data_IF_981720563037
#
_entry.id   IF_981720563037
#
_cell.length_a   1.000
_cell.length_b   1.000
_cell.length_c   1.000
_cell.angle_alpha   90.00
_cell.angle_beta   90.00
_cell.angle_gamma   90.00
#
_symmetry.space_group_name_H-M   'P 1'
#
loop_
_entity.id
_entity.type
_entity.pdbx_description
1 polymer ?
2 polymer ?
3 polymer ?
4 polymer ?
5 non-polymer ?
6 non-polymer ?
7 non-polymer ?
8 non-polymer ?
9 non-polymer ?
10 water ?
#
loop_
_entity_poly.entity_id
_entity_poly.type
_entity_poly.pdbx_seq_one_letter_code
_entity_poly.pdbx_strand_id
2 'polydeoxyribonucleotide' '(DC)(DG)(DG)(DC)(DA)(DT)(DA)(DC)(DG)' ?
3 'polydeoxyribonucleotide' '(DC)(DG)(DT)(DA)' ?
4 'polydeoxyribonucleotide' '(DG)(DC)(DC)(DG)' ?
#
# COMPACT_ATOMS: atom_id res chain seq x y z
N UNK A 10 -4.49 12.87 21.45
CA UNK A 10 -4.01 12.02 20.35
C UNK A 10 -4.21 10.52 20.64
N UNK A 11 -5.20 9.92 19.98
CA UNK A 11 -5.46 8.49 20.19
C UNK A 11 -4.28 7.63 19.75
N UNK A 12 -4.22 6.42 20.29
CA UNK A 12 -3.09 5.54 20.05
C UNK A 12 -3.15 4.79 18.73
N UNK A 13 -4.35 4.57 18.18
CA UNK A 13 -4.48 3.87 16.91
C UNK A 13 -4.69 4.86 15.76
N UNK A 14 -4.04 4.58 14.64
CA UNK A 14 -4.14 5.50 13.50
C UNK A 14 -5.56 5.60 12.97
N UNK A 15 -6.39 4.57 13.14
CA UNK A 15 -7.74 4.62 12.62
C UNK A 15 -8.67 5.46 13.46
N UNK A 16 -8.16 6.02 14.57
CA UNK A 16 -8.94 6.82 15.49
C UNK A 16 -8.77 8.31 15.25
N UNK A 17 -8.03 8.70 14.22
CA UNK A 17 -7.73 10.09 14.00
C UNK A 17 -7.60 10.34 12.51
N UNK A 18 -7.96 11.53 12.04
CA UNK A 18 -7.74 11.87 10.63
C UNK A 18 -6.28 12.07 10.32
N UNK A 19 -5.85 11.51 9.19
CA UNK A 19 -4.50 11.72 8.69
C UNK A 19 -4.56 12.21 7.25
N UNK A 20 -4.30 13.48 7.01
CA UNK A 20 -4.39 14.00 5.64
C UNK A 20 -3.16 13.58 4.86
N UNK A 21 -3.26 13.73 3.55
CA UNK A 21 -2.18 13.31 2.67
C UNK A 21 -0.97 14.19 2.86
N UNK A 22 -1.18 15.49 2.92
CA UNK A 22 -0.10 16.44 3.20
C UNK A 22 -0.28 17.03 4.58
N UNK A 23 0.84 17.34 5.24
CA UNK A 23 0.74 17.73 6.65
C UNK A 23 1.87 18.69 7.02
N UNK A 24 2.15 18.79 8.32
CA UNK A 24 2.99 19.86 8.87
C UNK A 24 4.28 19.33 9.49
N UNK A 25 4.61 18.06 9.27
CA UNK A 25 5.78 17.45 9.88
C UNK A 25 6.47 16.49 8.92
N UNK A 26 6.53 16.89 7.65
CA UNK A 26 6.94 15.99 6.57
C UNK A 26 8.35 15.45 6.80
N UNK A 27 9.31 16.34 7.05
CA UNK A 27 10.69 15.91 7.26
C UNK A 27 10.86 14.96 8.43
N UNK A 28 10.17 15.24 9.54
CA UNK A 28 10.28 14.37 10.69
C UNK A 28 9.69 13.01 10.40
N UNK A 29 8.53 12.96 9.72
CA UNK A 29 7.92 11.67 9.45
C UNK A 29 8.73 10.87 8.44
N UNK A 30 9.36 11.55 7.46
CA UNK A 30 10.19 10.85 6.50
C UNK A 30 11.40 10.20 7.17
N UNK A 31 12.02 10.90 8.13
CA UNK A 31 13.19 10.32 8.80
C UNK A 31 12.81 9.08 9.60
N UNK A 32 11.69 9.15 10.31
CA UNK A 32 11.24 7.98 11.06
C UNK A 32 10.89 6.84 10.13
N UNK A 33 10.33 7.14 8.95
CA UNK A 33 9.99 6.08 8.02
C UNK A 33 11.24 5.46 7.40
N UNK A 34 12.37 6.17 7.33
CA UNK A 34 13.61 5.51 6.93
C UNK A 34 13.96 4.42 7.94
N UNK A 35 13.90 4.74 9.23
CA UNK A 35 14.24 3.75 10.25
C UNK A 35 13.26 2.60 10.24
N UNK A 36 12.00 2.89 9.94
CA UNK A 36 10.99 1.84 9.83
C UNK A 36 11.35 0.88 8.72
N UNK A 37 11.66 1.43 7.55
CA UNK A 37 12.02 0.62 6.39
C UNK A 37 13.25 -0.23 6.68
N UNK A 38 14.28 0.36 7.30
CA UNK A 38 15.49 -0.40 7.60
C UNK A 38 15.20 -1.51 8.58
N UNK A 39 14.32 -1.24 9.55
CA UNK A 39 13.94 -2.29 10.49
C UNK A 39 13.32 -3.47 9.76
N UNK A 40 12.50 -3.18 8.75
CA UNK A 40 11.91 -4.26 7.97
C UNK A 40 12.95 -5.05 7.19
N UNK A 41 13.94 -4.36 6.64
CA UNK A 41 14.98 -5.05 5.91
C UNK A 41 15.74 -6.03 6.79
N UNK A 42 15.78 -5.76 8.09
CA UNK A 42 16.44 -6.63 9.04
C UNK A 42 15.49 -7.62 9.69
N UNK A 43 14.22 -7.61 9.33
CA UNK A 43 13.29 -8.57 9.88
C UNK A 43 12.62 -8.17 11.18
N UNK A 44 12.74 -6.92 11.61
CA UNK A 44 12.24 -6.52 12.92
C UNK A 44 10.91 -5.83 12.68
N UNK A 45 9.87 -6.66 12.54
CA UNK A 45 8.54 -6.16 12.23
C UNK A 45 8.02 -5.26 13.33
N UNK A 46 8.34 -5.58 14.60
CA UNK A 46 7.87 -4.75 15.70
C UNK A 46 8.45 -3.36 15.67
N UNK A 47 9.77 -3.27 15.46
CA UNK A 47 10.40 -1.96 15.33
C UNK A 47 9.82 -1.19 14.16
N UNK A 48 9.67 -1.85 13.02
CA UNK A 48 9.09 -1.20 11.85
C UNK A 48 7.75 -0.60 12.21
N UNK A 49 6.95 -1.35 12.96
CA UNK A 49 5.62 -0.86 13.29
C UNK A 49 5.69 0.36 14.20
N UNK A 50 6.55 0.32 15.22
CA UNK A 50 6.64 1.48 16.11
C UNK A 50 7.08 2.72 15.36
N UNK A 51 8.11 2.60 14.52
CA UNK A 51 8.59 3.77 13.78
C UNK A 51 7.52 4.27 12.82
N UNK A 52 6.79 3.36 12.15
CA UNK A 52 5.70 3.77 11.25
C UNK A 52 4.61 4.50 12.02
N UNK A 53 4.23 3.97 13.18
CA UNK A 53 3.18 4.57 13.98
C UNK A 53 3.60 5.95 14.49
N UNK A 54 4.84 6.07 14.97
CA UNK A 54 5.34 7.37 15.41
C UNK A 54 5.32 8.38 14.26
N UNK A 55 5.79 7.96 13.10
CA UNK A 55 5.73 8.84 11.95
C UNK A 55 4.30 9.28 11.68
N UNK A 56 3.37 8.34 11.79
CA UNK A 56 1.98 8.62 11.45
C UNK A 56 1.36 9.60 12.44
N UNK A 57 1.72 9.47 13.71
CA UNK A 57 1.29 10.41 14.73
C UNK A 57 1.64 11.84 14.31
N UNK A 58 2.87 12.03 13.83
CA UNK A 58 3.26 13.37 13.41
C UNK A 58 2.45 13.88 12.23
N UNK A 59 2.03 12.98 11.34
CA UNK A 59 1.21 13.37 10.20
C UNK A 59 -0.13 13.91 10.66
N UNK A 60 -0.63 13.44 11.81
CA UNK A 60 -1.95 13.79 12.29
C UNK A 60 -1.96 15.07 13.10
N UNK A 61 -0.79 15.61 13.42
CA UNK A 61 -0.71 16.80 14.23
C UNK A 61 -1.19 18.01 13.44
N UNK A 62 -1.70 19.04 14.14
CA UNK A 62 -2.27 20.19 13.42
C UNK A 62 -1.27 21.28 13.05
N UNK A 63 -0.01 21.16 13.46
CA UNK A 63 1.00 22.17 13.17
C UNK A 63 2.37 21.54 13.37
N UNK A 64 3.45 22.25 13.01
CA UNK A 64 4.79 21.67 13.11
C UNK A 64 5.20 21.43 14.55
N UNK A 65 5.88 20.29 14.77
CA UNK A 65 6.67 20.15 16.01
C UNK A 65 7.92 21.02 15.92
N UNK A 66 8.08 21.92 16.90
CA UNK A 66 9.24 22.79 16.98
C UNK A 66 10.09 22.56 18.22
N UNK A 67 9.56 21.93 19.25
CA UNK A 67 10.34 21.71 20.47
C UNK A 67 10.07 20.31 20.95
N UNK A 68 11.06 19.74 21.64
CA UNK A 68 10.94 18.36 22.10
C UNK A 68 9.75 18.18 23.03
N UNK A 69 9.44 19.19 23.84
CA UNK A 69 8.39 19.03 24.84
C UNK A 69 7.04 18.76 24.19
N UNK A 70 6.85 19.14 22.93
CA UNK A 70 5.60 18.86 22.23
C UNK A 70 5.41 17.38 21.97
N UNK A 71 6.43 16.55 22.15
CA UNK A 71 6.25 15.10 22.01
C UNK A 71 5.74 14.44 23.28
N UNK A 72 5.81 15.13 24.42
CA UNK A 72 5.43 14.52 25.68
C UNK A 72 3.98 14.07 25.61
N UNK A 73 3.73 12.83 26.01
CA UNK A 73 2.37 12.31 25.97
C UNK A 73 1.86 11.87 24.61
N UNK A 74 2.61 12.08 23.52
CA UNK A 74 2.18 11.55 22.22
C UNK A 74 2.39 10.05 22.20
N UNK A 75 1.43 9.26 21.71
CA UNK A 75 1.63 7.82 21.65
C UNK A 75 2.73 7.44 20.67
N UNK A 76 3.48 6.42 21.02
CA UNK A 76 4.50 5.78 20.20
C UNK A 76 5.81 6.58 20.15
N UNK A 77 5.97 7.63 20.96
CA UNK A 77 7.24 8.32 21.10
C UNK A 77 7.85 7.96 22.44
N UNK A 78 8.85 7.09 22.40
CA UNK A 78 9.68 6.77 23.56
C UNK A 78 11.08 7.34 23.36
N UNK A 79 12.07 6.71 23.97
CA UNK A 79 13.40 7.30 23.97
C UNK A 79 13.97 7.40 22.55
N UNK A 80 13.81 6.35 21.75
CA UNK A 80 14.46 6.30 20.44
C UNK A 80 13.85 7.31 19.46
N UNK A 81 12.54 7.21 19.23
CA UNK A 81 11.89 8.12 18.28
C UNK A 81 12.01 9.56 18.74
N UNK A 82 12.00 9.79 20.06
CA UNK A 82 12.14 11.16 20.56
C UNK A 82 13.55 11.68 20.30
N UNK A 83 14.57 10.83 20.44
CA UNK A 83 15.93 11.26 20.16
C UNK A 83 16.10 11.62 18.69
N UNK A 84 15.52 10.82 17.79
CA UNK A 84 15.55 11.13 16.36
C UNK A 84 14.99 12.52 16.12
N UNK A 85 13.80 12.78 16.67
CA UNK A 85 13.17 14.09 16.46
C UNK A 85 14.03 15.19 17.08
N UNK A 86 14.57 14.94 18.27
CA UNK A 86 15.39 15.95 18.96
C UNK A 86 16.59 16.35 18.11
N UNK A 87 17.24 15.38 17.47
CA UNK A 87 18.42 15.67 16.66
C UNK A 87 18.06 16.43 15.40
N UNK A 88 16.94 16.06 14.77
CA UNK A 88 16.46 16.81 13.60
C UNK A 88 16.14 18.24 13.97
N UNK A 89 15.50 18.45 15.13
CA UNK A 89 15.15 19.81 15.54
C UNK A 89 16.39 20.63 15.86
N UNK A 90 17.38 20.02 16.51
CA UNK A 90 18.57 20.74 16.93
C UNK A 90 19.57 20.95 15.81
N UNK A 91 19.71 19.98 14.90
CA UNK A 91 20.80 19.96 13.93
C UNK A 91 20.35 19.80 12.49
N UNK A 92 19.06 19.62 12.24
CA UNK A 92 18.57 19.44 10.89
C UNK A 92 18.84 18.09 10.30
N UNK A 93 19.52 17.21 11.03
CA UNK A 93 19.89 15.89 10.55
C UNK A 93 19.96 14.97 11.76
N UNK A 94 19.66 13.69 11.54
CA UNK A 94 19.81 12.65 12.55
C UNK A 94 20.89 11.67 12.09
N UNK A 95 21.95 11.51 12.90
CA UNK A 95 23.09 10.75 12.44
C UNK A 95 22.69 9.31 12.14
N UNK A 96 21.85 8.73 12.99
CA UNK A 96 21.40 7.36 12.76
C UNK A 96 20.69 7.25 11.43
N UNK A 97 19.85 8.22 11.10
CA UNK A 97 19.14 8.20 9.83
C UNK A 97 20.10 8.33 8.65
N UNK A 98 21.06 9.26 8.74
CA UNK A 98 22.00 9.41 7.63
C UNK A 98 22.86 8.17 7.45
N UNK A 99 23.27 7.55 8.56
CA UNK A 99 24.07 6.34 8.47
C UNK A 99 23.29 5.23 7.76
N UNK A 100 22.02 5.05 8.11
CA UNK A 100 21.20 4.09 7.38
C UNK A 100 21.16 4.45 5.89
N UNK A 101 20.90 5.72 5.58
CA UNK A 101 20.67 6.13 4.19
C UNK A 101 21.86 5.79 3.30
N UNK A 102 23.07 5.94 3.82
CA UNK A 102 24.25 5.71 3.00
C UNK A 102 24.82 4.30 3.15
N UNK A 103 24.19 3.44 3.94
CA UNK A 103 24.72 2.11 4.13
C UNK A 103 24.49 1.28 2.87
N UNK A 104 25.45 0.41 2.58
CA UNK A 104 25.33 -0.44 1.41
C UNK A 104 24.16 -1.39 1.58
N UNK A 105 23.96 -1.86 2.80
CA UNK A 105 22.88 -2.78 3.11
C UNK A 105 21.53 -2.13 2.84
N UNK A 106 21.32 -0.91 3.33
CA UNK A 106 20.01 -0.27 3.11
C UNK A 106 19.78 -0.02 1.62
N UNK A 107 20.78 0.56 0.95
CA UNK A 107 20.62 0.95 -0.44
C UNK A 107 20.34 -0.25 -1.34
N UNK A 108 21.01 -1.37 -1.09
CA UNK A 108 20.79 -2.56 -1.92
C UNK A 108 19.48 -3.27 -1.58
N UNK A 109 19.14 -3.38 -0.30
CA UNK A 109 17.84 -3.96 0.04
C UNK A 109 16.71 -3.12 -0.50
N UNK A 110 16.82 -1.81 -0.42
CA UNK A 110 15.85 -0.94 -1.07
C UNK A 110 15.76 -1.20 -2.57
N UNK A 111 16.92 -1.23 -3.25
CA UNK A 111 16.93 -1.46 -4.69
C UNK A 111 16.30 -2.79 -5.04
N UNK A 112 16.63 -3.84 -4.30
CA UNK A 112 16.13 -5.17 -4.64
C UNK A 112 14.65 -5.32 -4.30
N UNK A 113 14.22 -4.86 -3.12
CA UNK A 113 12.83 -5.05 -2.74
C UNK A 113 11.87 -4.21 -3.58
N UNK A 114 12.36 -3.15 -4.21
CA UNK A 114 11.58 -2.36 -5.16
C UNK A 114 11.26 -3.14 -6.44
N UNK A 115 11.94 -4.26 -6.69
CA UNK A 115 11.66 -5.05 -7.89
C UNK A 115 10.38 -5.83 -7.65
N UNK A 116 9.46 -5.77 -8.63
CA UNK A 116 8.24 -6.58 -8.59
C UNK A 116 8.59 -8.07 -8.63
N UNK A 117 8.22 -8.81 -7.57
CA UNK A 117 8.55 -10.21 -7.45
C UNK A 117 9.66 -10.51 -6.46
N UNK A 118 10.24 -9.48 -5.85
CA UNK A 118 11.33 -9.63 -4.90
C UNK A 118 10.87 -9.04 -3.58
N UNK A 119 10.90 -9.85 -2.52
CA UNK A 119 10.61 -9.38 -1.19
C UNK A 119 11.87 -9.32 -0.35
N UNK A 120 11.68 -9.01 0.93
CA UNK A 120 12.81 -8.86 1.83
C UNK A 120 13.64 -10.13 1.86
N UNK A 121 12.98 -11.28 2.03
CA UNK A 121 13.73 -12.53 2.15
C UNK A 121 14.56 -12.81 0.90
N UNK A 122 14.03 -12.51 -0.29
CA UNK A 122 14.81 -12.78 -1.50
C UNK A 122 15.97 -11.79 -1.61
N UNK A 123 15.68 -10.49 -1.44
CA UNK A 123 16.73 -9.48 -1.46
C UNK A 123 17.87 -9.81 -0.49
N UNK A 124 17.50 -10.21 0.72
CA UNK A 124 18.49 -10.55 1.74
C UNK A 124 19.40 -11.69 1.28
N UNK A 125 18.81 -12.76 0.72
CA UNK A 125 19.62 -13.88 0.28
C UNK A 125 20.58 -13.45 -0.82
N UNK A 126 20.09 -12.68 -1.79
CA UNK A 126 20.94 -12.13 -2.84
C UNK A 126 22.03 -11.24 -2.26
N UNK A 127 21.68 -10.40 -1.26
CA UNK A 127 22.67 -9.57 -0.60
C UNK A 127 23.78 -10.41 0.00
N UNK A 128 23.40 -11.49 0.69
CA UNK A 128 24.39 -12.37 1.31
C UNK A 128 25.18 -13.14 0.26
N UNK A 129 24.59 -13.41 -0.90
CA UNK A 129 25.36 -14.03 -1.97
C UNK A 129 26.34 -13.04 -2.64
N UNK A 130 26.35 -11.77 -2.26
CA UNK A 130 27.27 -10.82 -2.84
C UNK A 130 26.70 -9.93 -3.91
N UNK A 131 25.42 -10.09 -4.26
CA UNK A 131 24.84 -9.31 -5.34
C UNK A 131 24.49 -7.92 -4.84
N UNK A 132 24.68 -6.92 -5.73
CA UNK A 132 24.51 -5.52 -5.35
C UNK A 132 23.74 -4.67 -6.37
N UNK A 133 23.74 -5.00 -7.67
CA UNK A 133 23.13 -4.14 -8.68
C UNK A 133 22.10 -4.90 -9.50
N UNK A 134 21.31 -4.15 -10.27
CA UNK A 134 20.33 -4.80 -11.13
C UNK A 134 21.03 -5.58 -12.23
N UNK A 135 22.13 -5.06 -12.74
CA UNK A 135 22.88 -5.83 -13.74
C UNK A 135 23.45 -7.12 -13.15
N UNK A 136 23.85 -7.13 -11.88
CA UNK A 136 24.21 -8.40 -11.24
C UNK A 136 23.10 -9.43 -11.38
N UNK A 137 21.84 -8.99 -11.26
CA UNK A 137 20.72 -9.92 -11.35
C UNK A 137 20.45 -10.34 -12.78
N UNK A 138 20.58 -9.39 -13.71
CA UNK A 138 20.40 -9.71 -15.12
C UNK A 138 21.45 -10.69 -15.62
N UNK A 139 22.67 -10.62 -15.09
CA UNK A 139 23.74 -11.51 -15.56
C UNK A 139 23.50 -12.96 -15.18
N UNK A 140 22.66 -13.23 -14.18
CA UNK A 140 22.41 -14.59 -13.69
C UNK A 140 20.91 -14.89 -13.77
N UNK A 141 20.31 -14.81 -14.96
CA UNK A 141 18.84 -14.84 -15.04
C UNK A 141 18.25 -16.21 -14.78
N UNK A 142 19.07 -17.26 -14.74
CA UNK A 142 18.56 -18.59 -14.44
C UNK A 142 17.97 -18.67 -13.04
N UNK A 143 18.42 -17.82 -12.13
CA UNK A 143 17.97 -17.83 -10.74
C UNK A 143 16.77 -16.92 -10.49
N UNK A 144 16.04 -16.52 -11.53
CA UNK A 144 14.93 -15.57 -11.38
C UNK A 144 13.63 -16.25 -11.77
N UNK A 145 12.58 -15.94 -11.02
CA UNK A 145 11.26 -16.42 -11.41
C UNK A 145 10.76 -15.62 -12.62
N UNK A 146 9.75 -16.16 -13.29
CA UNK A 146 9.15 -15.42 -14.41
C UNK A 146 8.70 -14.05 -13.97
N UNK A 147 8.14 -13.98 -12.76
CA UNK A 147 7.66 -12.72 -12.20
C UNK A 147 8.80 -11.72 -11.98
N UNK A 148 9.90 -12.19 -11.41
CA UNK A 148 11.07 -11.35 -11.24
C UNK A 148 11.66 -10.94 -12.58
N UNK A 149 11.63 -11.84 -13.57
CA UNK A 149 12.12 -11.46 -14.89
C UNK A 149 11.30 -10.28 -15.43
N UNK A 150 9.99 -10.32 -15.25
CA UNK A 150 9.13 -9.24 -15.70
C UNK A 150 9.44 -7.97 -14.96
N UNK A 151 9.54 -8.08 -13.64
CA UNK A 151 9.84 -6.92 -12.81
C UNK A 151 11.17 -6.28 -13.16
N UNK A 152 12.19 -7.09 -13.47
CA UNK A 152 13.49 -6.55 -13.84
C UNK A 152 13.45 -5.92 -15.24
N UNK A 153 12.87 -6.60 -16.22
CA UNK A 153 12.74 -6.01 -17.56
C UNK A 153 12.06 -4.65 -17.51
N UNK A 154 10.96 -4.54 -16.75
CA UNK A 154 10.13 -3.33 -16.69
C UNK A 154 10.52 -2.37 -15.58
N UNK A 155 11.64 -2.64 -14.92
CA UNK A 155 11.94 -1.93 -13.68
C UNK A 155 12.03 -0.41 -13.89
N UNK A 156 12.62 0.03 -15.00
CA UNK A 156 12.78 1.47 -15.20
C UNK A 156 11.43 2.17 -15.30
N UNK A 157 10.54 1.64 -16.15
CA UNK A 157 9.20 2.22 -16.25
C UNK A 157 8.46 2.12 -14.92
N UNK A 158 8.58 0.99 -14.23
CA UNK A 158 7.85 0.83 -13.00
C UNK A 158 8.37 1.74 -11.89
N UNK A 159 9.56 2.28 -12.06
CA UNK A 159 10.15 3.20 -11.11
C UNK A 159 9.67 4.62 -11.35
N UNK A 160 9.00 4.88 -12.45
CA UNK A 160 8.43 6.17 -12.84
C UNK A 160 7.06 6.33 -12.19
N UNK A 161 6.77 7.42 -11.50
CA UNK A 161 5.44 7.53 -10.86
C UNK A 161 4.33 7.51 -11.88
N UNK A 162 3.27 6.77 -11.54
CA UNK A 162 2.02 6.84 -12.28
C UNK A 162 1.33 8.13 -11.93
N UNK A 163 0.80 8.83 -12.93
CA UNK A 163 0.19 10.13 -12.70
C UNK A 163 -1.32 9.98 -12.68
N UNK A 164 -1.95 10.85 -11.89
CA UNK A 164 -3.41 10.88 -11.85
C UNK A 164 -3.93 11.02 -13.26
N UNK A 165 -3.18 11.73 -14.10
CA UNK A 165 -3.55 11.89 -15.48
C UNK A 165 -3.56 10.56 -16.23
N UNK A 166 -2.73 9.59 -15.83
CA UNK A 166 -2.70 8.26 -16.45
C UNK A 166 -3.89 7.40 -16.06
N UNK A 167 -4.45 7.68 -14.89
CA UNK A 167 -5.41 6.78 -14.26
C UNK A 167 -6.70 6.75 -15.05
N UNK A 168 -7.14 7.91 -15.54
CA UNK A 168 -8.40 8.00 -16.26
C UNK A 168 -8.37 7.11 -17.50
N UNK A 169 -7.24 7.14 -18.22
CA UNK A 169 -7.10 6.36 -19.45
C UNK A 169 -7.14 4.87 -19.15
N UNK A 170 -6.45 4.43 -18.10
CA UNK A 170 -6.46 3.03 -17.73
C UNK A 170 -7.84 2.60 -17.24
N UNK A 171 -8.54 3.45 -16.50
CA UNK A 171 -9.86 3.03 -16.02
C UNK A 171 -10.80 2.79 -17.17
N UNK A 172 -10.70 3.61 -18.24
CA UNK A 172 -11.59 3.42 -19.37
C UNK A 172 -11.33 2.11 -20.09
N UNK A 173 -10.06 1.72 -20.26
CA UNK A 173 -9.80 0.48 -21.01
C UNK A 173 -10.17 -0.72 -20.14
N UNK A 174 -9.97 -0.62 -18.81
CA UNK A 174 -10.44 -1.69 -17.92
C UNK A 174 -11.97 -1.80 -17.96
N UNK A 175 -12.66 -0.66 -17.93
CA UNK A 175 -14.12 -0.71 -18.01
C UNK A 175 -14.60 -1.35 -19.30
N UNK A 176 -13.95 -1.05 -20.43
CA UNK A 176 -14.34 -1.67 -21.68
C UNK A 176 -14.22 -3.18 -21.59
N UNK A 177 -13.10 -3.70 -21.07
CA UNK A 177 -12.95 -5.14 -21.02
C UNK A 177 -13.93 -5.75 -20.01
N UNK A 178 -14.14 -5.08 -18.89
CA UNK A 178 -15.08 -5.56 -17.87
C UNK A 178 -16.51 -5.59 -18.41
N UNK A 179 -16.89 -4.58 -19.18
CA UNK A 179 -18.24 -4.50 -19.71
C UNK A 179 -18.53 -5.58 -20.73
N UNK A 180 -17.51 -6.04 -21.46
CA UNK A 180 -17.69 -7.16 -22.36
C UNK A 180 -17.71 -8.47 -21.59
N UNK A 181 -16.86 -8.55 -20.56
CA UNK A 181 -16.77 -9.78 -19.78
C UNK A 181 -18.07 -10.04 -19.03
N UNK A 182 -18.69 -8.99 -18.51
CA UNK A 182 -19.89 -9.12 -17.71
C UNK A 182 -20.66 -7.80 -17.71
N UNK A 183 -21.63 -7.63 -18.59
CA UNK A 183 -22.43 -6.41 -18.59
C UNK A 183 -23.00 -6.09 -17.22
N UNK A 184 -22.87 -4.82 -16.85
CA UNK A 184 -23.32 -4.38 -15.57
C UNK A 184 -22.26 -4.37 -14.50
N UNK A 185 -21.11 -5.01 -14.73
CA UNK A 185 -20.06 -5.00 -13.73
C UNK A 185 -19.49 -3.59 -13.67
N UNK A 186 -19.01 -3.20 -12.49
CA UNK A 186 -18.50 -1.85 -12.26
C UNK A 186 -17.03 -1.92 -11.88
N UNK A 187 -16.34 -0.81 -12.14
CA UNK A 187 -14.91 -0.68 -11.83
C UNK A 187 -14.78 0.53 -10.93
N UNK A 188 -14.20 0.33 -9.75
CA UNK A 188 -13.99 1.39 -8.78
C UNK A 188 -12.50 1.61 -8.53
N UNK A 189 -12.05 2.86 -8.63
CA UNK A 189 -10.65 3.19 -8.31
C UNK A 189 -10.44 3.11 -6.80
N UNK A 190 -9.41 2.38 -6.39
CA UNK A 190 -9.09 2.21 -4.98
C UNK A 190 -7.62 2.59 -4.80
N UNK A 191 -7.00 2.09 -3.73
CA UNK A 191 -5.62 2.38 -3.42
C UNK A 191 -5.32 3.88 -3.19
N UNK A 192 -4.04 4.23 -3.39
CA UNK A 192 -3.60 5.58 -3.06
C UNK A 192 -4.32 6.69 -3.79
N UNK A 193 -4.66 6.48 -5.06
CA UNK A 193 -5.37 7.53 -5.81
C UNK A 193 -6.72 7.81 -5.20
N UNK A 194 -7.38 6.80 -4.63
CA UNK A 194 -8.66 7.08 -3.97
C UNK A 194 -8.47 7.91 -2.70
N UNK A 195 -7.29 7.83 -2.09
CA UNK A 195 -6.98 8.69 -0.94
C UNK A 195 -6.55 10.09 -1.35
N UNK A 196 -6.57 10.40 -2.65
CA UNK A 196 -6.21 11.72 -3.12
C UNK A 196 -4.78 11.88 -3.59
N UNK A 197 -4.00 10.80 -3.64
CA UNK A 197 -2.62 10.92 -4.09
C UNK A 197 -2.59 11.38 -5.53
N UNK A 198 -1.64 12.24 -5.83
CA UNK A 198 -1.47 12.74 -7.18
C UNK A 198 -0.58 11.84 -8.00
N UNK A 199 0.09 10.89 -7.36
CA UNK A 199 0.90 9.94 -8.07
C UNK A 199 0.72 8.57 -7.41
N UNK A 200 1.47 7.61 -7.91
CA UNK A 200 1.47 6.30 -7.30
C UNK A 200 2.43 5.34 -7.97
N UNK A 201 2.62 4.20 -7.31
CA UNK A 201 3.44 3.13 -7.84
C UNK A 201 2.63 2.21 -8.73
N UNK A 202 1.31 2.29 -8.66
CA UNK A 202 0.45 1.45 -9.47
C UNK A 202 -0.92 2.09 -9.50
N UNK A 203 -1.85 1.45 -10.21
CA UNK A 203 -3.26 1.77 -10.14
C UNK A 203 -4.00 0.54 -9.64
N UNK A 204 -4.88 0.75 -8.65
CA UNK A 204 -5.63 -0.32 -8.01
C UNK A 204 -7.12 -0.18 -8.31
N UNK A 205 -7.71 -1.24 -8.84
CA UNK A 205 -9.14 -1.24 -9.14
C UNK A 205 -9.85 -2.37 -8.42
N UNK A 206 -11.10 -2.11 -8.09
CA UNK A 206 -11.99 -3.08 -7.46
C UNK A 206 -13.23 -3.23 -8.33
N UNK A 207 -13.54 -4.47 -8.67
CA UNK A 207 -14.57 -4.82 -9.64
C UNK A 207 -15.64 -5.62 -8.90
N UNK A 208 -16.90 -5.29 -9.18
CA UNK A 208 -18.01 -6.07 -8.64
C UNK A 208 -19.16 -6.02 -9.63
N UNK A 209 -20.28 -6.63 -9.23
CA UNK A 209 -21.50 -6.63 -10.02
C UNK A 209 -22.65 -6.52 -9.02
N UNK A 210 -23.71 -5.77 -9.33
CA UNK A 210 -24.80 -5.58 -8.32
C UNK A 210 -25.65 -6.80 -8.04
N UNK A 211 -25.60 -7.82 -8.85
CA UNK A 211 -26.28 -9.08 -8.61
C UNK A 211 -25.31 -10.07 -7.97
N UNK A 212 -25.49 -10.33 -6.68
CA UNK A 212 -24.60 -11.23 -5.95
C UNK A 212 -24.40 -12.55 -6.70
N UNK A 213 -23.14 -12.94 -6.82
CA UNK A 213 -22.79 -14.17 -7.49
C UNK A 213 -22.47 -14.02 -8.94
N UNK A 214 -22.92 -12.95 -9.60
CA UNK A 214 -22.63 -12.78 -11.01
C UNK A 214 -21.15 -12.53 -11.22
N UNK A 215 -20.45 -12.07 -10.20
CA UNK A 215 -19.01 -11.79 -10.32
C UNK A 215 -18.18 -13.05 -10.28
N UNK A 216 -18.76 -14.21 -9.94
CA UNK A 216 -17.98 -15.43 -9.94
C UNK A 216 -17.39 -15.66 -11.33
N UNK A 217 -16.10 -15.99 -11.39
CA UNK A 217 -15.44 -16.34 -12.64
C UNK A 217 -15.08 -15.16 -13.50
N UNK A 218 -15.23 -13.95 -12.98
CA UNK A 218 -15.13 -12.75 -13.80
C UNK A 218 -13.69 -12.44 -14.20
N UNK A 219 -12.75 -12.58 -13.28
CA UNK A 219 -11.44 -11.99 -13.53
C UNK A 219 -10.72 -12.67 -14.69
N UNK A 220 -10.78 -14.00 -14.83
CA UNK A 220 -10.13 -14.61 -16.01
C UNK A 220 -10.69 -14.08 -17.31
N UNK A 221 -11.99 -13.83 -17.33
CA UNK A 221 -12.64 -13.30 -18.53
C UNK A 221 -12.12 -11.91 -18.83
N UNK A 222 -11.92 -11.11 -17.79
CA UNK A 222 -11.39 -9.77 -17.96
C UNK A 222 -9.96 -9.85 -18.43
N UNK A 223 -9.16 -10.70 -17.80
CA UNK A 223 -7.74 -10.76 -18.16
C UNK A 223 -7.58 -11.22 -19.60
N UNK A 224 -8.41 -12.18 -20.03
CA UNK A 224 -8.31 -12.70 -21.39
C UNK A 224 -8.62 -11.62 -22.41
N UNK A 225 -9.58 -10.75 -22.11
CA UNK A 225 -9.95 -9.68 -23.03
C UNK A 225 -8.88 -8.60 -23.08
N UNK A 226 -8.35 -8.19 -21.93
CA UNK A 226 -7.24 -7.24 -21.93
C UNK A 226 -6.06 -7.77 -22.70
N UNK A 227 -5.76 -9.07 -22.52
CA UNK A 227 -4.63 -9.68 -23.22
C UNK A 227 -4.89 -9.72 -24.72
N UNK A 228 -6.14 -9.98 -25.12
CA UNK A 228 -6.46 -9.98 -26.55
C UNK A 228 -6.33 -8.59 -27.16
N UNK A 229 -6.57 -7.53 -26.38
CA UNK A 229 -6.37 -6.18 -26.88
C UNK A 229 -4.91 -5.75 -26.89
N UNK A 230 -3.97 -6.62 -26.50
CA UNK A 230 -2.56 -6.29 -26.53
C UNK A 230 -2.12 -5.40 -25.40
N UNK A 231 -2.93 -5.28 -24.34
CA UNK A 231 -2.63 -4.34 -23.28
C UNK A 231 -1.82 -4.92 -22.12
N UNK A 232 -1.62 -6.23 -22.09
CA UNK A 232 -1.06 -6.88 -20.91
C UNK A 232 0.35 -7.28 -21.26
N UNK A 233 1.30 -6.68 -20.59
CA UNK A 233 2.69 -7.06 -20.75
C UNK A 233 3.05 -8.22 -19.85
N UNK A 234 2.36 -8.35 -18.72
CA UNK A 234 2.64 -9.43 -17.79
C UNK A 234 1.42 -9.65 -16.91
N UNK A 235 1.05 -10.90 -16.73
CA UNK A 235 0.20 -11.27 -15.62
C UNK A 235 0.47 -12.72 -15.27
N UNK A 236 -0.08 -13.15 -14.15
CA UNK A 236 0.22 -14.45 -13.54
C UNK A 236 -0.27 -15.65 -14.34
N UNK A 237 -1.05 -15.47 -15.41
CA UNK A 237 -1.64 -16.62 -16.12
C UNK A 237 -1.44 -16.58 -17.63
N UNK A 256 -9.04 -20.30 -11.78
CA UNK A 256 -9.90 -19.36 -11.06
C UNK A 256 -9.07 -18.49 -10.15
N UNK A 257 -9.40 -17.20 -10.10
CA UNK A 257 -8.69 -16.28 -9.22
C UNK A 257 -9.54 -15.02 -9.08
N UNK A 258 -9.18 -14.19 -8.08
CA UNK A 258 -9.92 -12.98 -7.79
C UNK A 258 -9.03 -11.75 -7.62
N UNK A 259 -7.71 -11.92 -7.66
CA UNK A 259 -6.80 -10.81 -7.64
C UNK A 259 -5.79 -11.07 -8.75
N UNK A 260 -5.44 -10.04 -9.52
CA UNK A 260 -4.38 -10.17 -10.51
C UNK A 260 -3.45 -8.97 -10.41
N UNK A 261 -2.15 -9.24 -10.49
CA UNK A 261 -1.10 -8.23 -10.34
C UNK A 261 -0.48 -8.15 -11.72
N UNK A 262 -0.85 -7.10 -12.46
CA UNK A 262 -0.56 -6.97 -13.87
C UNK A 262 0.53 -5.92 -14.12
N UNK A 263 1.07 -5.98 -15.34
CA UNK A 263 1.82 -4.89 -15.93
C UNK A 263 1.10 -4.61 -17.25
N UNK A 264 0.66 -3.38 -17.40
CA UNK A 264 -0.17 -2.91 -18.50
C UNK A 264 0.67 -2.04 -19.41
N UNK A 265 0.33 -2.06 -20.68
CA UNK A 265 0.84 -1.15 -21.68
C UNK A 265 0.02 0.14 -21.71
N UNK A 266 0.60 1.24 -21.25
CA UNK A 266 -0.13 2.51 -21.23
C UNK A 266 0.40 3.45 -22.30
N UNK A 267 -0.44 3.87 -23.26
CA UNK A 267 0.03 4.81 -24.29
C UNK A 267 0.62 6.08 -23.72
N UNK A 268 1.54 6.63 -24.49
CA UNK A 268 2.28 7.86 -24.24
C UNK A 268 2.47 8.49 -25.60
N UNK A 269 2.79 9.78 -25.66
CA UNK A 269 3.01 10.40 -26.97
C UNK A 269 4.07 9.67 -27.79
N UNK A 270 3.67 9.12 -28.94
CA UNK A 270 4.61 8.45 -29.81
C UNK A 270 5.08 7.09 -29.32
N UNK A 271 4.61 6.62 -28.18
CA UNK A 271 5.12 5.39 -27.61
C UNK A 271 4.20 4.90 -26.49
N UNK A 272 4.78 4.31 -25.45
CA UNK A 272 3.99 3.81 -24.34
C UNK A 272 4.94 3.56 -23.17
N UNK A 273 4.36 3.27 -22.01
CA UNK A 273 5.13 2.86 -20.86
C UNK A 273 4.40 1.75 -20.12
N UNK A 274 5.18 0.94 -19.43
CA UNK A 274 4.64 -0.12 -18.59
C UNK A 274 4.19 0.45 -17.26
N UNK A 275 3.01 0.03 -16.81
CA UNK A 275 2.45 0.48 -15.53
C UNK A 275 1.87 -0.71 -14.80
N UNK A 276 2.08 -0.76 -13.48
CA UNK A 276 1.50 -1.81 -12.66
C UNK A 276 0.03 -1.51 -12.40
N UNK A 277 -0.82 -2.52 -12.56
CA UNK A 277 -2.25 -2.41 -12.31
C UNK A 277 -2.68 -3.62 -11.51
N UNK A 278 -3.43 -3.39 -10.45
CA UNK A 278 -3.98 -4.45 -9.63
C UNK A 278 -5.48 -4.47 -9.82
N UNK A 279 -6.00 -5.63 -10.14
CA UNK A 279 -7.43 -5.85 -10.29
C UNK A 279 -7.88 -6.80 -9.21
N UNK A 280 -8.98 -6.45 -8.55
CA UNK A 280 -9.59 -7.27 -7.50
C UNK A 280 -11.08 -7.36 -7.79
N UNK A 281 -11.61 -8.57 -7.68
CA UNK A 281 -13.04 -8.83 -7.82
C UNK A 281 -13.57 -9.19 -6.46
N UNK A 282 -14.72 -8.63 -6.12
CA UNK A 282 -15.43 -9.03 -4.91
C UNK A 282 -16.92 -9.10 -5.15
N UNK A 283 -17.60 -9.98 -4.44
CA UNK A 283 -19.07 -9.97 -4.51
C UNK A 283 -19.61 -8.70 -3.88
N UNK A 284 -20.80 -8.28 -4.33
CA UNK A 284 -21.30 -6.98 -3.89
C UNK A 284 -21.57 -7.00 -2.39
N UNK A 285 -21.93 -8.15 -1.82
CA UNK A 285 -22.09 -8.25 -0.37
C UNK A 285 -20.81 -7.87 0.38
N UNK A 286 -19.65 -8.17 -0.18
CA UNK A 286 -18.38 -7.89 0.47
C UNK A 286 -17.75 -6.58 0.01
N UNK A 287 -18.37 -5.90 -0.95
CA UNK A 287 -17.73 -4.75 -1.57
C UNK A 287 -17.30 -3.69 -0.57
N UNK A 288 -18.10 -3.35 0.45
CA UNK A 288 -17.64 -2.32 1.41
C UNK A 288 -16.37 -2.73 2.11
N UNK A 289 -16.26 -4.01 2.45
CA UNK A 289 -15.06 -4.49 3.13
C UNK A 289 -13.87 -4.49 2.20
N UNK A 290 -14.08 -4.82 0.92
CA UNK A 290 -12.96 -4.85 0.00
C UNK A 290 -12.54 -3.45 -0.39
N UNK A 291 -13.52 -2.56 -0.56
CA UNK A 291 -13.20 -1.15 -0.78
C UNK A 291 -12.38 -0.57 0.37
N UNK A 292 -12.84 -0.80 1.60
CA UNK A 292 -12.08 -0.35 2.77
C UNK A 292 -10.69 -0.96 2.76
N UNK A 293 -10.59 -2.26 2.52
CA UNK A 293 -9.31 -2.94 2.65
C UNK A 293 -8.30 -2.58 1.58
N UNK A 294 -8.77 -2.21 0.41
CA UNK A 294 -7.91 -1.87 -0.70
C UNK A 294 -7.70 -0.38 -0.86
N UNK A 295 -8.40 0.45 -0.08
CA UNK A 295 -8.21 1.90 -0.18
C UNK A 295 -7.06 2.39 0.73
N UNK A 296 -6.72 1.61 1.76
CA UNK A 296 -5.55 1.88 2.59
C UNK A 296 -5.71 3.10 3.50
N UNK A 297 -4.59 3.72 3.94
CA UNK A 297 -3.25 3.27 3.66
C UNK A 297 -2.98 1.87 4.24
N UNK A 298 -1.83 1.29 3.87
CA UNK A 298 -1.41 0.01 4.45
C UNK A 298 -1.36 0.09 5.98
N UNK A 299 -0.74 1.13 6.52
CA UNK A 299 -0.70 1.25 7.97
C UNK A 299 -2.10 1.45 8.52
N UNK A 300 -2.92 2.24 7.84
CA UNK A 300 -4.29 2.45 8.30
C UNK A 300 -5.03 1.13 8.44
N UNK A 301 -4.90 0.23 7.46
CA UNK A 301 -5.63 -1.03 7.51
C UNK A 301 -5.12 -1.93 8.64
N UNK A 302 -3.79 -2.03 8.80
CA UNK A 302 -3.20 -2.81 9.88
C UNK A 302 -3.69 -2.33 11.24
N UNK A 303 -3.73 -1.00 11.41
CA UNK A 303 -4.22 -0.39 12.66
C UNK A 303 -5.71 -0.62 12.86
N UNK A 304 -6.48 -0.54 11.78
CA UNK A 304 -7.93 -0.77 11.88
C UNK A 304 -8.20 -2.22 12.28
N UNK A 305 -7.49 -3.16 11.65
CA UNK A 305 -7.64 -4.56 12.01
C UNK A 305 -7.18 -4.83 13.43
N UNK A 306 -6.08 -4.20 13.83
CA UNK A 306 -5.60 -4.36 15.20
C UNK A 306 -6.59 -3.78 16.18
N UNK A 307 -7.14 -2.59 15.86
CA UNK A 307 -8.14 -1.97 16.71
C UNK A 307 -9.37 -2.87 16.84
N UNK A 308 -9.85 -3.36 15.69
CA UNK A 308 -11.03 -4.23 15.68
C UNK A 308 -10.84 -5.42 16.60
N UNK A 309 -9.73 -6.13 16.44
CA UNK A 309 -9.50 -7.35 17.20
C UNK A 309 -9.24 -7.06 18.66
N UNK A 310 -8.32 -6.13 18.95
CA UNK A 310 -7.87 -5.95 20.32
C UNK A 310 -8.83 -5.10 21.16
N UNK A 311 -9.50 -4.12 20.56
CA UNK A 311 -10.40 -3.26 21.34
C UNK A 311 -11.84 -3.71 21.28
N UNK A 312 -12.27 -4.28 20.16
CA UNK A 312 -13.66 -4.61 19.94
C UNK A 312 -13.93 -6.11 19.90
N UNK A 313 -12.90 -6.95 19.86
CA UNK A 313 -13.13 -8.40 19.82
C UNK A 313 -13.75 -8.91 18.55
N UNK A 314 -13.61 -8.17 17.46
CA UNK A 314 -14.11 -8.48 16.13
C UNK A 314 -12.96 -8.66 15.15
N UNK A 315 -13.12 -9.57 14.20
CA UNK A 315 -12.05 -9.94 13.27
C UNK A 315 -12.38 -9.36 11.91
N UNK A 316 -11.54 -8.44 11.43
CA UNK A 316 -11.76 -7.68 10.19
C UNK A 316 -10.81 -8.14 9.10
N UNK A 317 -11.35 -8.31 7.90
CA UNK A 317 -10.52 -8.53 6.73
C UNK A 317 -11.24 -7.90 5.53
N UNK A 318 -10.71 -8.16 4.34
CA UNK A 318 -11.24 -7.53 3.12
C UNK A 318 -12.52 -8.18 2.66
N UNK A 319 -12.97 -9.23 3.36
CA UNK A 319 -14.20 -9.92 3.06
C UNK A 319 -15.34 -9.62 4.02
N UNK A 320 -15.07 -9.13 5.23
CA UNK A 320 -16.12 -9.12 6.23
C UNK A 320 -15.58 -8.80 7.60
N UNK A 321 -16.51 -8.77 8.55
CA UNK A 321 -16.21 -8.45 9.95
C UNK A 321 -16.94 -9.46 10.80
N UNK A 322 -16.18 -10.24 11.55
CA UNK A 322 -16.67 -11.45 12.19
C UNK A 322 -16.64 -11.28 13.70
N UNK A 323 -17.77 -11.61 14.33
CA UNK A 323 -17.92 -11.67 15.77
C UNK A 323 -17.67 -13.12 16.21
N UNK A 324 -16.52 -13.43 16.80
CA UNK A 324 -16.19 -14.83 17.08
C UNK A 324 -16.96 -15.43 18.23
N UNK A 325 -17.63 -14.60 19.04
CA UNK A 325 -18.51 -15.09 20.11
C UNK A 325 -19.88 -15.48 19.55
N UNK A 326 -20.54 -14.59 18.79
CA UNK A 326 -21.79 -14.93 18.11
C UNK A 326 -21.58 -15.85 16.92
N UNK A 327 -20.36 -15.92 16.39
CA UNK A 327 -20.10 -16.66 15.15
C UNK A 327 -20.95 -16.10 14.02
N UNK A 328 -20.94 -14.78 13.89
CA UNK A 328 -21.76 -14.06 12.92
C UNK A 328 -20.91 -13.03 12.19
N UNK A 329 -21.28 -12.76 10.94
CA UNK A 329 -20.66 -11.71 10.12
C UNK A 329 -21.56 -10.48 10.08
N UNK A 330 -20.94 -9.31 10.19
CA UNK A 330 -21.67 -8.06 10.06
C UNK A 330 -21.98 -7.78 8.60
N UNK A 331 -23.24 -7.48 8.32
CA UNK A 331 -23.59 -7.08 6.96
C UNK A 331 -23.25 -5.60 6.87
N UNK A 332 -22.58 -5.21 5.83
CA UNK A 332 -22.29 -3.80 5.65
C UNK A 332 -22.74 -3.41 4.26
N UNK A 333 -23.39 -2.25 4.16
CA UNK A 333 -23.76 -1.70 2.87
C UNK A 333 -22.86 -0.54 2.45
N UNK A 334 -22.00 -0.08 3.34
CA UNK A 334 -21.12 1.04 3.07
C UNK A 334 -19.91 0.96 3.98
N UNK A 335 -18.86 1.69 3.59
CA UNK A 335 -17.77 1.91 4.53
C UNK A 335 -18.26 2.59 5.80
N UNK A 336 -19.21 3.54 5.67
CA UNK A 336 -19.78 4.19 6.83
C UNK A 336 -20.29 3.16 7.83
N UNK A 337 -21.00 2.12 7.32
CA UNK A 337 -21.48 1.04 8.18
C UNK A 337 -20.35 0.43 8.99
N UNK A 338 -19.20 0.21 8.34
CA UNK A 338 -18.11 -0.52 8.98
C UNK A 338 -17.53 0.30 10.10
N UNK A 339 -17.28 1.60 9.86
CA UNK A 339 -16.82 2.48 10.92
C UNK A 339 -17.81 2.50 12.08
N UNK A 340 -19.12 2.55 11.76
CA UNK A 340 -20.08 2.58 12.86
C UNK A 340 -20.05 1.28 13.67
N UNK A 341 -19.95 0.14 12.97
CA UNK A 341 -19.88 -1.17 13.64
C UNK A 341 -18.75 -1.19 14.65
N UNK A 342 -17.60 -0.63 14.28
CA UNK A 342 -16.42 -0.58 15.14
C UNK A 342 -16.41 0.57 16.13
N UNK A 343 -17.45 1.39 16.20
CA UNK A 343 -17.45 2.51 17.13
C UNK A 343 -16.41 3.58 16.84
N UNK A 344 -16.08 3.78 15.57
CA UNK A 344 -15.12 4.79 15.13
C UNK A 344 -15.83 5.89 14.36
N UNK A 345 -15.36 7.12 14.53
CA UNK A 345 -15.85 8.20 13.67
C UNK A 345 -15.45 7.94 12.23
N UNK A 346 -16.36 8.22 11.30
CA UNK A 346 -16.06 7.94 9.90
C UNK A 346 -14.92 8.82 9.43
N UNK A 347 -14.03 8.24 8.63
CA UNK A 347 -12.93 8.95 7.99
C UNK A 347 -13.03 8.76 6.49
N UNK A 348 -13.18 9.82 5.69
CA UNK A 348 -13.17 9.66 4.26
C UNK A 348 -11.81 9.17 3.81
N UNK A 349 -11.69 8.65 2.59
CA UNK A 349 -10.41 8.09 2.15
C UNK A 349 -9.24 9.07 2.27
N UNK A 350 -9.48 10.35 2.02
CA UNK A 350 -8.47 11.39 2.08
C UNK A 350 -7.91 11.61 3.47
N UNK A 351 -8.56 11.09 4.50
CA UNK A 351 -8.09 11.20 5.87
C UNK A 351 -7.60 9.87 6.42
N UNK A 352 -7.34 8.91 5.54
CA UNK A 352 -6.80 7.59 5.89
C UNK A 352 -5.33 7.45 5.49
N UNK A 353 -4.67 8.58 5.29
CA UNK A 353 -3.28 8.59 4.84
C UNK A 353 -2.33 8.40 6.01
N UNK A 354 -2.60 7.38 6.81
CA UNK A 354 -1.76 7.09 7.96
C UNK A 354 -0.37 6.65 7.53
X LIG E 1 -0.66 -0.67 -2.87
X LIG E 1 0.59 -1.51 -2.72
X LIG E 1 -1.12 -0.45 -4.30
X LIG E 1 -0.38 0.79 -2.09
X LIG E 1 -1.84 -1.44 -2.11
X LIG E 1 -1.11 2.27 -2.35
X LIG E 1 -2.06 2.20 -3.51
X LIG E 1 -1.71 2.73 -1.03
X LIG E 1 0.04 3.31 -2.74
X LIG E 1 1.01 3.16 -4.02
X LIG E 1 1.04 4.53 -4.63
X LIG E 1 2.37 2.70 -3.52
X LIG E 1 0.46 2.09 -4.92
X LIG E 1 -3.14 -0.89 -2.24
X LIG E 1 -3.87 -1.09 -0.95
X LIG E 1 -3.82 -2.50 -0.56
X LIG E 1 -3.80 -2.59 0.85
X LIG E 1 -3.88 -1.16 1.38
X LIG E 1 -5.24 -0.82 1.46
X LIG E 1 -3.25 -0.38 0.23
X LIG E 1 -3.57 0.99 0.22
X LIG E 1 -2.55 -3.24 1.30
X LIG E 1 -1.39 -3.20 0.55
X LIG E 1 -2.61 -3.83 2.53
X LIG E 1 -3.64 -3.85 3.19
X LIG E 1 -1.43 -4.41 2.94
X LIG E 1 -0.23 -4.43 2.24
X LIG E 1 0.74 -4.99 2.74
X LIG E 1 -0.26 -3.78 0.97
X LIG F 1 -1.52 -2.21 -5.71
X LIG G 1 -1.53 1.39 -5.30
X LIG H 1 9.21 -6.26 -4.50
X LIG I 1 -7.89 -9.59 3.74
X LIG J 1 -9.90 -8.47 -1.36
X LIG K 1 -6.26 -5.89 2.10
X LIG K 1 -6.30 -7.21 2.68
X LIG K 1 -5.54 -5.87 0.75
X LIG K 1 -5.58 -7.14 0.07
X LIG L 1 3.03 21.00 18.12
X LIG L 1 2.29 20.82 19.34
X LIG L 1 2.42 20.07 17.08
X LIG L 1 1.02 20.38 16.88
#
# INVERSE_FOLDING_TARGET
GSAAASPAWMPAYACQRPTPLTHHNTGLSEALEILAEAAGFEGSEGRLLTFCRAASVLKALPSPVTTLSQLQGLPHFGEHSSRVVQELLEHGVCEEVERVRRSERYQTMKLFTQIFGVGVKTADRWYREGLRTLDDLREQPQKLTQQQKAGLQHHQDLSTPVLRSDVDALQQVVEEAVGQALPGATVTLTGGFRRGKLQGHDVDFLITHPKEGQEAGLLPRVMCRLQDQGLILYHQHQHSCCESPTRLAQQSHMDAFERSFCIFRLPQPGSWKAVRVDLVVAPVSQFPFALLGHTGSKLFQRELRRFSRKEKGLWLNSHGLFDPEQKTFFQAASEEDIFRHLGLEYLPPEQRNA
2KH PA O1A O2A N3A O5' PB O1B O2B O3B PG O1G O2G O3G C5' C4' O4' C1' C2' O2' C3' O3' N1 C6 C2 O2 N3 C4 O4 C5
MG MG
MG MG
NA NA
CL CL
CL CL
EDO C1 O1 C2 O2
EDO C1 O1 C2 O2
#
